data_IF_767670412481
#
_entry.id   IF_767670412481
#
_cell.length_a   1.000
_cell.length_b   1.000
_cell.length_c   1.000
_cell.angle_alpha   90.00
_cell.angle_beta   90.00
_cell.angle_gamma   90.00
#
_symmetry.space_group_name_H-M   'P 1'
#
loop_
_entity.id
_entity.type
_entity.pdbx_description
1 polymer ?
#
# COMPACT_ATOMS: atom_id res chain seq x y z
N UNK A 1 -13.51 7.19 9.57
CA UNK A 1 -12.27 7.34 9.19
C UNK A 1 -12.01 6.03 10.15
N UNK A 2 -10.80 5.37 9.51
CA UNK A 2 -10.24 4.21 10.11
C UNK A 2 -8.86 4.05 10.30
N UNK A 3 -8.04 3.66 11.12
CA UNK A 3 -6.72 3.60 11.52
C UNK A 3 -6.58 2.40 11.81
N UNK A 4 -5.59 1.76 11.05
CA UNK A 4 -5.06 0.33 11.17
C UNK A 4 -3.64 0.06 11.21
N UNK A 5 -3.39 -0.59 12.05
CA UNK A 5 -1.67 -0.56 12.48
C UNK A 5 -1.17 -2.25 12.09
N UNK A 6 -1.74 -3.00 10.67
CA UNK A 6 -1.66 -4.14 10.47
C UNK A 6 -0.18 -4.79 10.95
N UNK A 7 -0.10 -6.25 11.67
CA UNK A 7 1.14 -6.71 11.99
C UNK A 7 0.93 -8.08 10.90
N UNK A 8 1.55 -8.31 10.19
CA UNK A 8 2.28 -8.80 9.33
C UNK A 8 1.11 -8.90 7.68
N UNK A 9 1.77 -9.21 6.60
CA UNK A 9 1.36 -9.12 5.41
C UNK A 9 0.03 -9.58 5.54
N UNK A 10 -0.55 -10.87 5.92
CA UNK A 10 -2.22 -11.24 5.82
C UNK A 10 -3.12 -10.20 7.03
N UNK A 11 -2.65 -9.59 7.62
CA UNK A 11 -3.41 -8.31 8.47
C UNK A 11 -3.60 -7.01 7.58
N UNK A 12 -2.56 -7.21 6.71
CA UNK A 12 -2.54 -6.00 5.58
C UNK A 12 -3.86 -6.24 4.90
N UNK A 13 -3.63 -7.25 4.15
CA UNK A 13 -4.79 -8.29 3.21
C UNK A 13 -5.75 -8.02 3.58
N UNK A 14 -5.85 -8.49 4.93
CA UNK A 14 -7.66 -8.25 5.16
C UNK A 14 -7.89 -6.88 5.39
N UNK A 15 -7.11 -6.62 5.83
CA UNK A 15 -7.96 -4.91 5.88
C UNK A 15 -7.73 -4.26 4.69
N UNK A 16 -7.51 -4.27 3.75
CA UNK A 16 -7.63 -3.78 2.18
C UNK A 16 -8.81 -4.79 1.89
N UNK A 17 -8.77 -5.59 1.96
CA UNK A 17 -9.94 -6.28 1.58
C UNK A 17 -11.80 -6.10 2.35
N UNK A 18 -11.40 -5.63 3.58
CA UNK A 18 -12.58 -5.43 4.30
C UNK A 18 -13.01 -3.90 4.13
N UNK A 19 -12.15 -3.09 3.28
CA UNK A 19 -12.26 -1.84 3.07
C UNK A 19 -13.45 -1.73 1.84
N UNK A 20 -12.67 -2.87 0.72
CA UNK A 20 -12.84 -2.94 -0.44
C UNK A 20 -14.61 -3.78 -0.44
N UNK A 21 -14.69 -4.14 0.58
CA UNK A 21 -16.27 -5.01 0.47
C UNK A 21 -17.49 -4.01 0.54
N UNK A 22 -17.63 -4.09 -0.81
CA UNK A 22 -19.53 -3.45 -1.56
C UNK A 22 -19.33 -2.69 -2.58
N UNK A 23 -19.82 -1.78 -2.17
CA UNK A 23 -19.98 -1.17 -4.05
C UNK A 23 -19.35 0.41 -4.24
N UNK A 24 -18.36 0.41 -2.97
CA UNK A 24 -17.72 1.37 -3.09
C UNK A 24 -15.99 1.38 -2.80
N UNK A 25 -15.50 2.17 -3.11
CA UNK A 25 -13.95 2.37 -3.08
C UNK A 25 -13.48 2.45 -2.06
N UNK A 26 -12.54 1.79 -1.38
CA UNK A 26 -11.73 2.32 -0.69
C UNK A 26 -10.53 3.39 -0.30
N UNK A 27 -10.52 4.90 0.13
CA UNK A 27 -9.47 5.61 -0.04
C UNK A 27 -8.83 5.63 1.17
N UNK A 28 -7.37 5.45 1.32
CA UNK A 28 -6.25 5.28 2.08
C UNK A 28 -5.20 5.87 1.58
N UNK A 29 -4.46 5.93 3.23
CA UNK A 29 -2.91 6.50 2.83
C UNK A 29 -2.56 5.11 3.22
N UNK A 30 -1.39 5.23 3.12
CA UNK A 30 0.02 4.16 4.00
C UNK A 30 1.17 4.98 4.00
N UNK A 31 1.62 5.10 5.40
CA UNK A 31 2.96 5.22 5.41
C UNK A 31 3.91 4.53 6.52
N UNK A 32 4.79 4.65 6.72
CA UNK A 32 5.69 3.91 7.60
C UNK A 32 6.00 4.26 9.00
N UNK A 33 5.67 4.04 10.28
CA UNK A 33 5.84 3.93 11.00
C UNK A 33 6.75 3.51 11.99
N UNK A 34 7.35 3.93 12.76
CA UNK A 34 8.46 3.09 14.32
C UNK A 34 7.41 2.27 15.06
N UNK A 35 7.78 1.25 15.05
CA UNK A 35 7.29 0.79 15.73
C UNK A 35 7.53 1.12 17.12
N UNK A 36 7.03 1.36 17.97
CA UNK A 36 7.20 1.12 19.63
C UNK A 36 7.92 0.36 19.85
N UNK A 37 9.17 0.96 20.68
CA UNK A 37 9.34 -0.28 21.31
C UNK A 37 8.62 -0.42 22.43
N UNK A 38 7.93 -1.85 22.55
CA UNK A 38 7.39 -2.29 23.17
C UNK A 38 8.15 -2.68 24.37
N UNK A 39 7.98 -2.32 25.33
CA UNK A 39 8.43 -2.80 26.85
C UNK A 39 7.27 -4.37 27.05
N UNK A 40 7.52 -5.30 26.36
CA UNK A 40 7.28 -6.32 26.51
C UNK A 40 7.76 -7.39 25.70
N UNK A 41 8.07 -7.77 24.80
CA UNK A 41 8.55 -8.82 24.15
C UNK A 41 9.62 -9.41 24.91
N UNK A 42 9.58 -10.47 26.08
CA UNK A 42 10.35 -11.22 26.83
C UNK A 42 11.53 -11.83 25.86
N UNK A 43 12.81 -11.53 25.92
CA UNK A 43 14.05 -12.51 26.19
C UNK A 43 13.85 -13.44 24.39
N UNK A 44 14.07 -12.39 23.84
CA UNK A 44 14.70 -13.05 22.64
C UNK A 44 16.54 -13.01 23.03
N UNK A 45 16.01 -14.34 23.10
CA UNK A 45 17.92 -14.94 23.16
C UNK A 45 19.06 -14.23 22.03
N UNK A 46 19.50 -14.01 23.20
CA UNK A 46 20.80 -13.03 22.84
C UNK A 46 21.91 -14.48 22.23
N UNK A 47 21.62 -14.55 20.55
CA UNK A 47 22.32 -15.60 20.77
C UNK A 47 22.91 -15.07 19.41
N UNK A 48 24.26 -14.81 18.89
CA UNK A 48 24.42 -13.92 18.05
C UNK A 48 24.53 -12.65 17.20
N UNK A 49 25.84 -12.09 16.83
CA UNK A 49 26.32 -10.59 17.23
C UNK A 49 25.56 -9.91 15.42
N UNK A 50 24.36 -10.24 14.66
CA UNK A 50 23.37 -9.52 14.29
C UNK A 50 22.99 -8.58 14.21
N UNK A 51 23.14 -7.11 14.49
CA UNK A 51 22.20 -6.16 14.70
C UNK A 51 20.51 -6.39 13.48
N UNK A 52 19.65 -6.49 14.50
CA UNK A 52 18.59 -6.65 14.22
C UNK A 52 18.31 -5.69 12.64
N UNK A 53 17.88 -5.85 11.29
CA UNK A 53 18.13 -4.96 10.39
C UNK A 53 16.80 -3.83 10.47
N UNK A 54 17.52 -2.75 10.10
CA UNK A 54 16.57 -1.33 10.47
C UNK A 54 15.34 -1.65 10.14
N UNK A 55 14.98 -2.47 8.76
CA UNK A 55 13.40 -2.57 8.42
C UNK A 55 12.75 -3.42 9.17
N UNK A 56 12.90 -4.56 10.17
CA UNK A 56 11.89 -5.14 11.16
C UNK A 56 11.71 -3.82 12.23
N UNK A 57 11.96 -2.84 12.13
CA UNK A 57 11.63 -2.02 13.50
C UNK A 57 10.75 -1.17 12.77
N UNK A 58 9.94 -1.18 11.19
CA UNK A 58 8.84 -0.33 10.90
C UNK A 58 7.85 -1.11 10.51
N UNK A 59 6.73 -0.38 11.02
CA UNK A 59 5.12 -1.27 11.01
C UNK A 59 4.72 -0.49 9.46
N UNK A 60 3.87 -0.64 8.55
CA UNK A 60 2.72 0.49 8.22
C UNK A 60 1.32 1.07 9.13
N UNK A 61 1.47 1.95 8.76
CA UNK A 61 -0.05 2.29 9.11
C UNK A 61 -0.72 2.91 7.84
N UNK A 62 -1.78 2.45 8.06
CA UNK A 62 -2.88 2.67 6.97
C UNK A 62 -3.86 3.46 7.43
N UNK A 63 -4.39 4.50 6.73
CA UNK A 63 -5.19 5.80 7.28
C UNK A 63 -6.39 4.95 6.16
N UNK A 64 -7.89 4.81 6.40
CA UNK A 64 -8.45 4.30 5.39
C UNK A 64 -9.85 4.97 6.00
N UNK A 65 -10.66 5.36 4.58
CA UNK A 65 -12.20 6.25 4.63
C UNK A 65 -13.16 5.15 3.31
N UNK A 66 -13.98 5.82 3.40
CA UNK A 66 -15.19 5.08 2.21
C UNK A 66 -14.80 6.43 1.26
N UNK A 67 -14.73 5.76 -0.16
CA UNK A 67 -14.70 6.45 -1.05
C UNK A 67 -15.89 6.45 -1.74
N UNK A 68 -15.71 7.02 -3.17
CA UNK A 68 -16.83 7.37 -3.84
C UNK A 68 -17.54 5.95 -4.62
N UNK A 69 -18.42 5.92 -5.33
CA UNK A 69 -19.13 4.81 -6.21
C UNK A 69 -17.77 4.25 -6.59
N UNK A 70 -17.85 2.58 -6.76
CA UNK A 70 -16.97 1.31 -7.29
C UNK A 70 -17.13 1.34 -8.78
N UNK A 71 -18.67 1.89 -9.30
CA UNK A 71 -18.59 2.07 -11.31
C UNK A 71 -17.92 3.50 -11.45
N UNK A 72 -17.22 4.35 -10.63
CA UNK A 72 -16.56 5.32 -11.37
C UNK A 72 -14.93 5.10 -10.99
N UNK A 73 -14.30 4.11 -10.66
CA UNK A 73 -13.30 3.61 -10.58
C UNK A 73 -12.71 2.76 -11.57
N UNK A 74 -12.11 3.43 -12.18
CA UNK A 74 -10.97 2.21 -13.41
C UNK A 74 -10.98 1.29 -13.10
N UNK A 75 -11.43 0.73 -14.05
CA UNK A 75 -11.04 -1.02 -13.77
C UNK A 75 -9.61 -1.56 -14.91
N UNK A 76 -9.56 -0.41 -15.52
CA UNK A 76 -8.25 -0.96 -16.49
C UNK A 76 -7.20 -0.96 -15.62
N UNK A 77 -6.64 -2.24 -16.41
CA UNK A 77 -5.11 -2.84 -15.93
C UNK A 77 -4.39 -2.96 -16.75
N UNK A 78 -4.53 -2.15 -18.35
CA UNK A 78 -3.73 -2.37 -19.12
C UNK A 78 -2.63 -1.47 -19.55
N UNK A 79 -2.78 -0.70 -18.44
CA UNK A 79 -1.72 0.63 -18.30
C UNK A 79 -1.41 0.44 -16.59
N UNK A 80 -0.75 -0.60 -16.10
CA UNK A 80 -0.38 -0.41 -14.56
C UNK A 80 0.80 -1.24 -14.53
N UNK A 81 1.33 -1.42 -13.02
CA UNK A 81 1.72 -2.80 -12.90
C UNK A 81 1.50 -3.77 -12.26
N UNK A 82 1.63 -4.71 -12.65
CA UNK A 82 1.11 -6.39 -12.15
C UNK A 82 2.35 -6.78 -11.19
N UNK A 83 1.39 -6.58 -9.85
CA UNK A 83 2.32 -7.32 -8.25
C UNK A 83 2.17 -8.58 -8.34
N UNK A 84 3.45 -9.82 -8.22
CA UNK A 84 3.42 -10.70 -7.68
C UNK A 84 4.26 -11.05 -6.77
N UNK A 85 4.10 -12.17 -6.22
CA UNK A 85 4.74 -12.68 -5.10
C UNK A 85 6.58 -12.85 -5.67
N UNK A 86 6.92 -12.42 -6.35
CA UNK A 86 8.14 -12.33 -6.76
C UNK A 86 8.61 -10.82 -7.28
N UNK A 87 7.35 -10.01 -6.78
CA UNK A 87 7.89 -8.81 -6.66
C UNK A 87 8.69 -8.13 -5.48
N UNK A 88 10.12 -7.63 -5.64
CA UNK A 88 10.35 -6.65 -4.91
C UNK A 88 9.73 -5.56 -4.93
N UNK A 89 9.85 -4.52 -3.09
CA UNK A 89 9.61 -3.86 -2.64
C UNK A 89 9.93 -2.38 -3.60
N UNK A 90 11.58 -2.30 -3.50
CA UNK A 90 12.05 -1.31 -3.62
C UNK A 90 12.30 -1.07 -5.11
N UNK A 91 12.30 -1.73 -6.01
CA UNK A 91 11.98 -1.74 -7.83
C UNK A 91 11.16 -1.49 -8.06
N UNK A 92 9.65 -1.76 -7.49
CA UNK A 92 8.22 -1.21 -7.72
C UNK A 92 7.87 0.19 -7.08
N UNK A 93 8.52 0.64 -5.88
CA UNK A 93 8.64 1.64 -5.61
C UNK A 93 8.98 2.32 -6.14
N UNK A 94 10.63 2.43 -6.71
CA UNK A 94 11.13 3.32 -7.84
C UNK A 94 10.04 3.53 -9.26
N UNK A 95 9.65 2.41 -10.26
CA UNK A 95 8.51 2.61 -10.89
C UNK A 95 7.77 3.46 -10.61
N UNK A 96 6.70 3.17 -9.64
CA UNK A 96 5.90 4.00 -9.12
C UNK A 96 5.86 5.70 -8.68
N UNK A 97 7.41 5.91 -8.36
CA UNK A 97 8.10 7.31 -7.71
C UNK A 97 7.89 7.85 -9.44
N UNK A 98 8.52 7.13 -10.43
CA UNK A 98 8.73 7.48 -11.97
C UNK A 98 7.67 7.92 -12.89
N UNK A 99 6.72 7.13 -12.46
CA UNK A 99 5.39 7.50 -13.20
C UNK A 99 4.20 8.97 -12.46
N UNK A 100 4.49 8.77 -11.16
CA UNK A 100 3.62 9.90 -10.51
C UNK A 100 4.68 11.09 -10.86
N UNK A 101 5.97 11.24 -10.91
CA UNK A 101 6.68 12.43 -11.42
C UNK A 101 5.62 13.20 -12.31
N UNK A 102 5.33 11.76 -13.63
CA UNK A 102 5.04 12.50 -15.02
C UNK A 102 3.39 12.89 -14.82
N UNK A 103 3.04 13.88 -13.70
CA UNK A 103 1.46 13.75 -12.85
C UNK A 103 0.74 12.71 -12.90
N UNK A 104 1.13 11.52 -13.64
CA UNK A 104 -0.09 10.60 -13.72
C UNK A 104 -0.71 10.09 -12.83
N UNK A 105 -1.60 9.10 -12.40
CA UNK A 105 -1.82 8.12 -11.73
C UNK A 105 -1.37 6.80 -11.86
N UNK A 106 -0.70 6.52 -11.18
CA UNK A 106 0.50 5.06 -10.76
C UNK A 106 -0.83 3.84 -10.55
N UNK A 107 -1.15 2.86 -11.44
CA UNK A 107 -1.72 1.81 -11.24
C UNK A 107 -1.02 0.89 -10.78
N UNK A 108 -1.11 -0.14 -9.49
CA UNK A 108 -0.77 -1.35 -9.40
C UNK A 108 -2.00 -2.43 -9.09
N UNK A 109 -1.67 -3.71 -9.51
CA UNK A 109 -2.54 -4.64 -9.58
C UNK A 109 -2.26 -5.83 -9.16
N UNK A 110 -2.39 -6.85 -8.07
CA UNK A 110 -2.08 -8.35 -7.58
C UNK A 110 -3.96 -9.03 -7.82
N UNK A 111 -3.28 -10.69 -7.92
CA UNK A 111 -4.23 -11.54 -7.41
C UNK A 111 -4.82 -11.11 -6.16
N UNK A 112 -5.74 -11.18 -5.63
CA UNK A 112 -6.58 -11.20 -4.52
C UNK A 112 -6.33 -12.38 -3.06
N UNK A 113 -5.86 -13.51 -4.18
CA UNK A 113 -4.67 -14.62 -2.70
C UNK A 113 -3.23 -14.93 -3.15
N UNK A 114 -3.09 -13.34 -3.94
CA UNK A 114 -1.18 -13.26 -3.54
C UNK A 114 -1.28 -12.32 -2.38
N UNK A 115 -1.41 -12.52 -1.44
CA UNK A 115 -1.32 -12.10 -0.11
C UNK A 115 0.22 -11.36 -0.02
N UNK A 116 1.33 -11.64 0.06
CA UNK A 116 2.68 -11.34 -0.60
C UNK A 116 2.61 -9.96 -1.47
N UNK A 117 1.91 -10.55 -2.44
CA UNK A 117 2.02 -9.50 -3.69
C UNK A 117 1.20 -7.86 -3.05
N UNK A 118 0.17 -8.17 -1.93
CA UNK A 118 -0.45 -7.28 -1.69
C UNK A 118 0.68 -6.49 -0.95
N UNK A 119 0.93 -7.29 0.23
CA UNK A 119 1.66 -6.53 1.24
C UNK A 119 3.12 -6.21 0.66
N UNK A 120 3.95 -6.27 -0.23
CA UNK A 120 4.88 -5.86 -1.26
C UNK A 120 4.49 -4.75 -1.67
N UNK A 121 2.98 -4.36 -2.58
CA UNK A 121 2.21 -3.10 -3.36
C UNK A 121 2.10 -2.21 -2.31
N UNK A 122 1.37 -2.66 -1.06
CA UNK A 122 1.53 -1.70 -0.07
C UNK A 122 2.98 -0.84 0.87
N UNK A 123 3.71 -1.78 0.91
CA UNK A 123 5.05 -1.32 1.66
C UNK A 123 5.90 -0.67 0.29
N UNK A 124 5.65 -0.84 -0.85
CA UNK A 124 5.95 0.04 -2.39
C UNK A 124 5.85 1.43 -2.38
N UNK A 125 4.13 1.32 -1.96
CA UNK A 125 3.16 2.99 -1.73
C UNK A 125 4.14 3.64 -0.71
N UNK A 126 4.08 3.07 0.28
CA UNK A 126 4.29 3.43 1.80
C UNK A 126 6.34 4.18 1.53
N UNK A 127 6.51 3.44 0.68
CA UNK A 127 8.14 3.41 0.49
C UNK A 127 8.35 4.89 -0.73
N UNK A 128 7.51 5.14 -1.62
CA UNK A 128 7.65 6.28 -2.40
C UNK A 128 7.83 7.85 -1.72
N UNK A 129 6.82 8.13 -1.40
CA UNK A 129 6.91 9.31 -0.35
C UNK A 129 8.98 9.12 0.25
N UNK A 130 8.92 8.27 0.62
CA UNK A 130 10.36 8.51 0.99
C UNK A 130 12.01 8.58 0.64
N UNK A 131 11.52 7.95 -0.88
CA UNK A 131 12.58 8.21 -1.94
C UNK A 131 12.60 9.44 -2.65
N UNK A 132 11.26 9.96 -2.35
CA UNK A 132 10.80 11.37 -3.13
C UNK A 132 11.05 12.81 -1.99
N UNK A 133 11.34 12.67 -0.65
CA UNK A 133 10.98 13.56 0.39
C UNK A 133 9.50 14.07 -0.34
N UNK A 134 8.35 13.70 -0.02
CA UNK A 134 7.55 13.93 -0.35
C UNK A 134 6.28 13.60 0.44
N UNK A 135 5.19 13.97 0.26
CA UNK A 135 3.78 13.82 1.91
C UNK A 135 3.26 12.13 1.07
N UNK A 136 2.75 11.77 1.86
CA UNK A 136 2.15 10.22 1.54
C UNK A 136 0.70 10.18 0.30
N UNK A 137 1.15 9.24 -0.21
CA UNK A 137 0.15 9.18 -1.44
C UNK A 137 -0.93 8.93 -1.24
N UNK A 138 -2.04 9.41 -1.51
CA UNK A 138 -3.54 9.01 -1.95
C UNK A 138 -3.38 8.00 -2.23
N UNK A 139 -4.29 7.27 -2.15
CA UNK A 139 -4.73 5.80 -2.76
C UNK A 139 -5.76 5.40 -2.60
N UNK A 140 -6.32 5.26 -3.69
CA UNK A 140 -7.62 4.34 -3.80
C UNK A 140 -7.26 2.91 -4.58
N UNK A 141 -8.51 1.75 -3.72
CA UNK A 141 -8.37 0.69 -3.89
C UNK A 141 -9.59 -0.11 -4.14
N UNK A 142 -9.87 -0.95 -4.63
CA UNK A 142 -11.15 -2.34 -4.78
C UNK A 142 -10.71 -3.27 -5.33
N UNK A 143 -11.92 -3.97 -5.67
CA UNK A 143 -11.29 -5.27 -6.37
C UNK A 143 -12.32 -5.50 -7.48
N UNK A 144 -11.51 -6.38 -8.18
CA UNK A 144 -12.21 -6.69 -9.90
C UNK A 144 -12.44 -8.34 -10.57
N UNK A 145 -13.15 -8.35 -10.45
CA UNK A 145 -13.08 -10.24 -11.58
C UNK A 145 -13.21 -9.66 -12.86
N UNK A 146 -12.12 -10.87 -13.94
CA UNK A 146 -12.24 -10.63 -15.24
C UNK A 146 -12.62 -12.13 -15.56
N UNK A 147 -13.04 -12.14 -17.08
CA UNK A 147 -13.30 -13.28 -17.53
C UNK A 147 -12.19 -13.86 -17.89
N UNK A 148 -11.93 -15.59 -17.70
CA UNK A 148 -11.16 -16.16 -17.81
C UNK A 148 -10.11 -16.17 -16.91
N UNK A 149 -9.91 -14.99 -15.15
CA UNK A 149 -9.03 -15.62 -14.29
C UNK A 149 -10.02 -16.20 -13.12
N UNK A 150 -8.80 -17.07 -12.40
CA UNK A 150 -9.57 -17.74 -11.75
C UNK A 150 -9.96 -17.18 -10.27
N UNK A 151 -9.37 -15.93 -10.21
CA UNK A 151 -9.37 -15.07 -8.88
C UNK A 151 -9.48 -13.42 -9.24
N UNK A 152 -10.10 -12.89 -8.50
CA UNK A 152 -10.36 -11.22 -8.63
C UNK A 152 -9.03 -10.93 -8.22
N UNK A 153 -9.12 -9.92 -8.72
CA UNK A 153 -7.73 -8.50 -8.63
C UNK A 153 -7.83 -7.44 -8.00
N UNK A 154 -7.51 -6.96 -7.11
CA UNK A 154 -6.90 -5.66 -6.68
C UNK A 154 -6.13 -4.67 -6.51
N UNK A 155 -7.19 -4.35 -7.24
CA UNK A 155 -6.35 -2.56 -8.02
C UNK A 155 -6.41 -1.57 -6.90
N UNK A 156 -4.72 -0.70 -6.91
CA UNK A 156 -4.56 0.34 -5.89
C UNK A 156 -4.45 1.28 -7.11
N UNK A 157 -4.89 2.80 -7.58
CA UNK A 157 -4.60 3.80 -8.08
C UNK A 157 -3.80 4.51 -6.76
N UNK A 158 -2.67 5.30 -7.19
CA UNK A 158 -1.73 6.08 -5.78
C UNK A 158 -1.72 7.21 -7.25
N UNK A 159 -1.61 8.64 -6.52
CA UNK A 159 -1.74 9.61 -6.89
C UNK A 159 -0.83 10.40 -5.71
N UNK A 160 0.54 11.39 -6.40
CA UNK A 160 0.50 12.75 -5.10
C UNK A 160 -0.57 13.33 -4.55
N UNK A 161 -0.41 13.11 -3.40
CA UNK A 161 -1.56 14.18 -2.75
C UNK A 161 -1.44 15.45 -3.10
N UNK A 162 -2.22 16.01 -3.45
CA UNK A 162 -2.33 17.83 -3.82
C UNK A 162 -1.54 18.73 -2.85
N UNK A 163 -0.49 19.00 -2.92
CA UNK A 163 0.24 19.97 -2.77
C UNK A 163 -0.73 20.81 -1.98
N UNK A 164 -1.21 20.93 -0.70
CA UNK A 164 -2.16 22.12 0.19
C UNK A 164 -1.28 22.91 -0.12
N UNK A 165 -2.08 24.04 -0.79
CA UNK A 165 -1.32 25.19 -0.67
C UNK A 165 -1.38 26.15 0.26
N UNK A 166 -0.19 26.33 1.00
CA UNK A 166 -0.13 26.58 2.36
C UNK A 166 -1.19 27.93 2.34
N UNK A 167 -1.48 28.10 3.28
CA UNK A 167 -2.36 29.79 3.13
C UNK A 167 -1.32 30.50 3.17
N UNK A 168 -1.43 31.25 1.84
CA UNK A 168 -0.85 32.65 1.65
C UNK A 168 -0.60 33.09 3.26
N UNK A 169 0.06 33.73 3.88
CA UNK A 169 0.19 34.53 5.18
C UNK A 169 -0.09 36.22 4.56
#
# INVERSE_FOLDING_TARGET
EVELLPVGTSAVWHSLRALSVGSSIAKFEVTWVEAARGYGEGELRQDEEGEPDAEERQKLRILARKGGAWEDFSRDTSGGFFVSNATQVLPLARKLAMELRQGKTATAHAYTDAEAAVGTMLRALATVPRLEGAAPLSCSAGSAERPGEPCARVLVHAQAAPREEQPTP
#
